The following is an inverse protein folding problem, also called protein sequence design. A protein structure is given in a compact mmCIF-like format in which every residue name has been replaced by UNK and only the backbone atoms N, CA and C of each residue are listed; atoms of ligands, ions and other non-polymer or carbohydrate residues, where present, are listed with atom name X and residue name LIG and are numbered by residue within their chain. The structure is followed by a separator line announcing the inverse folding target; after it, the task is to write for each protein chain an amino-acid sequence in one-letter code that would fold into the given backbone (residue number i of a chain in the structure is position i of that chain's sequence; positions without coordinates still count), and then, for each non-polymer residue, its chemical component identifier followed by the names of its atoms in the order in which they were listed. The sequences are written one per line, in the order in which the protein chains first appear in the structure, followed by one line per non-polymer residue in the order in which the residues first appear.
data_IF_361380985458
#
_entry.id   IF_361380985458
#
_cell.length_a   1.000
_cell.length_b   1.000
_cell.length_c   1.000
_cell.angle_alpha   90.00
_cell.angle_beta   90.00
_cell.angle_gamma   90.00
#
_symmetry.space_group_name_H-M   'P 1'
#
loop_
_entity.id
_entity.type
_entity.pdbx_description
1 polymer ?
#
# COMPACT_ATOMS: atom_id res chain seq x y z
N UNK A 1 -5.51 -18.82 -18.72
CA UNK A 1 -6.00 -17.14 -17.87
C UNK A 1 -5.65 -16.71 -18.28
N UNK A 2 -6.27 -15.02 -18.61
CA UNK A 2 -5.17 -14.05 -19.04
C UNK A 2 -4.59 -13.30 -17.77
N UNK A 3 -3.17 -12.88 -18.17
CA UNK A 3 -1.99 -12.27 -17.78
C UNK A 3 -2.85 -10.83 -16.99
N UNK A 4 -2.15 -10.83 -15.70
CA UNK A 4 -3.01 -9.56 -14.83
C UNK A 4 -1.51 -8.52 -15.16
N UNK A 5 -2.19 -7.72 -15.93
CA UNK A 5 -1.69 -6.23 -16.04
C UNK A 5 -1.78 -5.31 -14.49
N UNK A 6 -0.85 -5.01 -13.52
CA UNK A 6 -0.77 -4.21 -12.21
C UNK A 6 -0.09 -3.06 -12.63
N UNK A 7 -0.59 -2.01 -12.54
CA UNK A 7 -0.12 -0.62 -12.19
C UNK A 7 0.38 0.16 -10.86
N UNK A 8 1.50 0.44 -10.74
CA UNK A 8 1.50 0.79 -9.24
C UNK A 8 1.95 2.71 -9.33
N UNK A 9 1.00 3.68 -8.95
CA UNK A 9 1.11 4.85 -8.69
C UNK A 9 2.09 5.46 -7.36
N UNK A 10 3.33 5.87 -7.33
CA UNK A 10 4.06 6.04 -5.70
C UNK A 10 5.28 6.43 -6.65
N UNK A 11 5.83 6.82 -5.27
CA UNK A 11 7.00 7.30 -5.18
C UNK A 11 8.34 6.12 -5.34
N UNK A 12 9.58 6.51 -5.88
CA UNK A 12 10.51 5.24 -5.75
C UNK A 12 11.39 5.23 -4.24
N UNK A 13 11.80 3.99 -4.45
CA UNK A 13 13.25 3.85 -3.84
C UNK A 13 14.07 3.45 -4.21
N UNK A 14 15.13 3.91 -4.19
CA UNK A 14 16.28 3.43 -5.06
C UNK A 14 17.28 2.34 -4.52
N UNK A 15 17.15 1.95 -2.98
CA UNK A 15 17.54 1.19 -2.66
C UNK A 15 16.58 -0.40 -2.76
N UNK A 16 15.40 -0.02 -3.71
CA UNK A 16 14.70 -1.13 -3.90
C UNK A 16 13.76 -2.12 -2.79
N UNK A 17 13.87 -1.63 -2.00
CA UNK A 17 12.83 -2.61 -0.77
C UNK A 17 11.33 -1.70 -0.42
N UNK A 18 11.23 -0.54 -0.80
CA UNK A 18 9.75 -0.26 -0.99
C UNK A 18 9.17 0.91 -2.29
N UNK A 19 8.70 1.71 -2.13
CA UNK A 19 8.14 2.19 -3.45
C UNK A 19 7.63 1.60 -4.69
N UNK A 20 7.80 2.10 -5.85
CA UNK A 20 7.26 1.40 -6.91
C UNK A 20 8.13 0.02 -7.52
N UNK A 21 9.38 0.22 -6.85
CA UNK A 21 10.93 -1.08 -6.68
C UNK A 21 10.21 -1.96 -6.01
N UNK A 22 9.56 -1.98 -5.15
CA UNK A 22 8.94 -3.09 -4.25
C UNK A 22 7.57 -3.77 -4.87
N UNK A 23 6.85 -2.51 -5.09
CA UNK A 23 5.52 -2.85 -5.76
C UNK A 23 5.71 -3.66 -7.21
N UNK A 24 6.85 -3.81 -8.20
CA UNK A 24 7.22 -4.19 -9.24
C UNK A 24 7.98 -5.48 -8.98
N UNK A 25 8.90 -5.78 -7.85
CA UNK A 25 9.11 -6.83 -7.60
C UNK A 25 7.57 -7.40 -7.13
N UNK A 26 7.44 -7.44 -6.04
CA UNK A 26 5.74 -8.11 -5.47
C UNK A 26 5.07 -8.60 -6.56
N UNK A 27 4.56 -7.52 -7.28
CA UNK A 27 3.96 -7.75 -8.74
C UNK A 27 4.30 -9.06 -9.98
N UNK A 28 5.62 -9.14 -9.98
CA UNK A 28 6.47 -10.29 -11.06
C UNK A 28 6.48 -11.54 -10.01
N UNK A 29 6.64 -10.96 -8.76
CA UNK A 29 7.10 -12.56 -7.96
C UNK A 29 5.50 -13.26 -7.90
N UNK A 30 4.47 -12.41 -7.68
CA UNK A 30 2.81 -12.83 -7.63
C UNK A 30 2.44 -13.16 -9.37
N UNK A 31 3.43 -13.19 -10.49
CA UNK A 31 2.74 -13.56 -11.74
C UNK A 31 1.92 -12.27 -12.48
N UNK A 32 1.64 -11.38 -12.18
CA UNK A 32 1.31 -10.14 -12.67
C UNK A 32 2.36 -8.83 -13.16
N UNK A 33 1.87 -8.71 -14.38
CA UNK A 33 2.87 -7.58 -15.28
C UNK A 33 2.32 -6.39 -14.62
N UNK A 34 4.26 -5.85 -14.17
CA UNK A 34 3.85 -4.62 -13.63
C UNK A 34 4.23 -3.54 -14.37
N UNK A 35 3.13 -2.55 -14.41
CA UNK A 35 3.53 -0.87 -14.84
C UNK A 35 3.58 -0.25 -13.78
N UNK A 36 4.08 1.03 -13.93
CA UNK A 36 4.36 1.75 -12.98
C UNK A 36 3.84 3.64 -13.39
N UNK A 37 3.27 4.02 -12.57
CA UNK A 37 3.49 5.68 -12.56
C UNK A 37 4.39 6.35 -11.42
N UNK A 38 5.17 7.14 -11.67
CA UNK A 38 6.06 8.02 -10.42
C UNK A 38 5.56 9.12 -10.21
N UNK A 39 5.41 9.37 -8.73
CA UNK A 39 4.80 10.30 -8.17
C UNK A 39 5.76 11.29 -7.42
N UNK A 40 7.15 10.60 -7.08
CA UNK A 40 8.24 11.59 -6.81
C UNK A 40 9.27 10.52 -7.11
N UNK A 41 10.51 11.46 -6.93
CA UNK A 41 12.14 10.90 -7.60
C UNK A 41 12.78 11.02 -5.87
N UNK A 42 12.95 9.64 -4.91
CA UNK A 42 13.56 9.50 -4.16
C UNK A 42 14.79 9.43 -3.46
N UNK A 43 15.62 10.06 -3.06
CA UNK A 43 17.35 9.50 -2.57
C UNK A 43 16.41 9.16 -1.30
N UNK A 44 17.42 7.85 -1.42
CA UNK A 44 16.87 6.99 0.19
C UNK A 44 17.78 6.01 -0.15
N UNK A 45 17.62 5.35 1.49
CA UNK A 45 18.59 3.59 1.61
C UNK A 45 18.05 3.25 2.98
N UNK A 46 18.75 2.07 3.24
CA UNK A 46 18.28 1.44 4.21
C UNK A 46 18.85 2.05 5.50
N UNK A 47 19.01 3.34 5.12
CA UNK A 47 19.07 4.05 6.69
C UNK A 47 18.21 5.31 6.75
N UNK A 48 17.23 5.50 5.79
CA UNK A 48 16.17 6.92 5.92
C UNK A 48 16.45 7.16 4.42
N UNK A 49 15.27 8.67 4.35
CA UNK A 49 15.27 9.07 3.24
C UNK A 49 16.31 10.27 3.34
N UNK A 50 16.94 10.63 2.18
CA UNK A 50 18.37 12.32 2.31
C UNK A 50 17.21 12.91 1.78
N UNK A 51 16.93 12.77 0.20
CA UNK A 51 15.68 13.75 -0.33
C UNK A 51 14.87 13.35 -1.01
N UNK A 52 13.60 14.23 -1.17
CA UNK A 52 12.57 13.95 -2.65
C UNK A 52 12.81 14.79 -3.33
N UNK A 53 12.54 14.71 -4.52
CA UNK A 53 12.65 15.40 -5.49
C UNK A 53 10.94 15.57 -5.88
N UNK A 54 10.55 16.66 -5.89
CA UNK A 54 8.76 16.58 -6.46
C UNK A 54 9.04 16.09 -8.17
N UNK A 55 7.55 15.58 -8.50
CA UNK A 55 7.52 15.91 -10.14
C UNK A 55 6.06 16.46 -10.21
N UNK A 56 5.81 17.78 -10.93
CA UNK A 56 4.89 18.14 -11.54
C UNK A 56 3.70 17.47 -11.72
N UNK A 57 2.60 18.14 -10.84
CA UNK A 57 1.05 17.19 -10.96
C UNK A 57 0.90 16.90 -12.70
N UNK A 58 1.15 17.63 -13.39
CA UNK A 58 0.54 17.83 -14.77
C UNK A 58 1.77 16.77 -15.46
N UNK A 59 2.74 16.38 -14.95
CA UNK A 59 3.60 15.00 -15.79
C UNK A 59 3.16 13.91 -15.06
N UNK A 60 2.71 14.12 -13.51
CA UNK A 60 2.19 12.54 -13.09
C UNK A 60 0.91 12.34 -13.93
N UNK A 61 -0.07 13.38 -14.27
CA UNK A 61 -1.38 12.88 -15.28
C UNK A 61 -0.87 12.71 -16.31
N UNK A 62 0.61 13.34 -17.14
CA UNK A 62 0.45 12.90 -18.54
C UNK A 62 1.20 11.10 -18.83
N UNK A 63 1.46 10.79 -17.58
CA UNK A 63 2.26 9.43 -17.42
C UNK A 63 1.02 8.62 -17.13
N UNK A 64 0.06 9.30 -16.31
CA UNK A 64 -1.76 7.97 -16.08
C UNK A 64 -2.33 8.11 -17.09
N UNK A 65 -2.18 8.84 -17.93
CA UNK A 65 -2.85 9.00 -19.00
C UNK A 65 -2.44 8.38 -20.35
N UNK A 66 -1.17 8.30 -20.50
CA UNK A 66 -0.01 7.23 -21.35
C UNK A 66 -0.51 6.27 -21.50
N UNK A 67 -0.52 5.69 -19.76
CA UNK A 67 -0.87 4.62 -19.33
C UNK A 67 -2.12 3.94 -19.58
N UNK A 68 -3.30 4.90 -19.13
CA UNK A 68 -4.64 4.67 -19.49
C UNK A 68 -5.22 3.93 -20.78
N UNK A 69 -4.82 4.97 -21.44
CA UNK A 69 -4.85 4.94 -23.26
C UNK A 69 -4.67 4.13 -23.27
N UNK A 70 -3.54 3.12 -23.40
CA UNK A 70 -2.96 2.18 -24.34
C UNK A 70 -3.32 0.70 -23.41
N UNK A 71 -2.66 0.54 -22.26
CA UNK A 71 -2.20 -1.20 -21.85
C UNK A 71 -3.94 -1.26 -20.71
N UNK A 72 -4.12 -2.32 -21.12
CA UNK A 72 -4.98 -2.39 -20.15
C UNK A 72 -4.16 -2.88 -18.45
N UNK A 73 -5.54 -2.28 -17.47
CA UNK A 73 -4.93 -2.00 -16.09
C UNK A 73 -6.13 -3.28 -15.63
N UNK A 74 -6.08 -4.01 -14.74
CA UNK A 74 -6.58 -5.21 -14.19
C UNK A 74 -6.78 -4.46 -12.82
N UNK A 75 -5.51 -3.63 -12.36
CA UNK A 75 -5.81 -3.67 -10.99
C UNK A 75 -4.91 -2.51 -10.78
N UNK A 76 -4.63 -1.34 -9.66
CA UNK A 76 -3.67 -0.76 -9.58
C UNK A 76 -3.76 -0.17 -7.66
N UNK A 77 -2.43 -0.22 -7.80
CA UNK A 77 -2.24 0.28 -6.14
C UNK A 77 -1.49 1.31 -5.92
N UNK A 78 -2.10 2.14 -5.22
CA UNK A 78 -1.60 3.55 -4.93
C UNK A 78 -0.72 3.59 -3.89
N UNK A 79 0.31 3.91 -3.25
CA UNK A 79 1.32 4.36 -3.09
C UNK A 79 1.35 5.66 -2.08
N UNK A 80 2.87 6.09 -2.14
CA UNK A 80 2.98 7.57 -1.15
C UNK A 80 2.99 8.53 -3.07
N UNK A 81 1.87 9.73 -2.36
CA UNK A 81 1.39 10.88 -3.29
C UNK A 81 1.94 12.20 -2.95
N UNK A 82 2.69 12.37 -1.58
CA UNK A 82 3.00 13.34 -1.33
C UNK A 82 2.44 14.87 -0.81
N UNK A 83 1.58 15.17 -2.47
CA UNK A 83 1.10 16.63 -2.51
C UNK A 83 -0.29 16.61 -2.72
N UNK A 84 -0.71 17.66 -2.01
CA UNK A 84 -2.67 17.89 -2.81
C UNK A 84 -2.81 17.44 -4.12
N UNK A 85 -2.07 18.20 -4.98
CA UNK A 85 -2.32 18.44 -6.10
C UNK A 85 -2.25 17.28 -6.90
N UNK A 86 -1.09 16.03 -6.10
CA UNK A 86 -0.56 14.84 -7.21
C UNK A 86 -1.89 14.40 -6.86
N UNK A 87 -2.80 14.33 -5.52
CA UNK A 87 -3.89 13.47 -4.91
C UNK A 87 -4.94 14.06 -5.97
N UNK A 88 -5.15 14.97 -5.78
CA UNK A 88 -5.96 15.70 -7.07
C UNK A 88 -6.05 14.91 -8.31
N UNK A 89 -5.50 14.79 -8.84
CA UNK A 89 -4.36 14.40 -10.27
C UNK A 89 -4.92 12.93 -10.54
N UNK A 90 -4.48 12.10 -9.51
CA UNK A 90 -4.58 10.80 -9.91
C UNK A 90 -5.88 10.05 -9.22
N UNK A 91 -6.80 11.32 -8.59
CA UNK A 91 -8.33 10.69 -8.17
C UNK A 91 -8.98 11.43 -9.57
N UNK A 92 -8.48 12.35 -10.42
CA UNK A 92 -8.90 12.73 -11.50
C UNK A 92 -9.23 11.46 -12.26
N UNK A 93 -8.05 11.04 -12.74
CA UNK A 93 -7.77 9.94 -13.97
C UNK A 93 -7.83 9.04 -13.47
N UNK A 94 -8.41 8.50 -12.38
CA UNK A 94 -9.36 7.39 -11.99
C UNK A 94 -10.51 7.51 -11.86
N UNK A 95 -11.12 8.31 -11.79
CA UNK A 95 -12.65 8.50 -12.20
C UNK A 95 -12.56 8.73 -13.99
N UNK A 96 -11.92 9.73 -14.72
CA UNK A 96 -11.86 9.83 -16.20
C UNK A 96 -11.96 7.92 -16.87
N UNK A 97 -10.80 7.49 -16.13
CA UNK A 97 -10.57 6.40 -16.81
C UNK A 97 -11.85 5.00 -16.18
N UNK A 98 -12.36 5.05 -15.59
CA UNK A 98 -13.53 3.82 -14.67
C UNK A 98 -12.66 3.16 -14.23
N UNK A 99 -11.60 3.40 -13.26
CA UNK A 99 -10.12 2.43 -13.07
C UNK A 99 -10.79 2.00 -11.89
N UNK A 100 -10.58 0.24 -12.09
CA UNK A 100 -11.51 -0.90 -10.63
C UNK A 100 -9.98 -1.01 -10.06
N UNK A 101 -10.41 -1.79 -9.40
CA UNK A 101 -9.42 -2.93 -8.50
C UNK A 101 -8.45 -1.67 -8.03
N UNK A 102 -8.83 -0.85 -6.92
CA UNK A 102 -7.61 0.12 -6.55
C UNK A 102 -7.73 -0.21 -5.44
N UNK A 103 -6.17 -0.67 -4.22
CA UNK A 103 -5.71 -0.77 -3.61
C UNK A 103 -4.96 0.59 -3.06
N UNK A 104 -5.69 1.45 -2.29
CA UNK A 104 -4.64 2.31 -2.04
C UNK A 104 -3.72 1.96 -0.51
N UNK A 105 -2.71 2.25 -0.46
CA UNK A 105 -1.50 2.48 1.04
C UNK A 105 -2.02 3.36 1.16
N UNK A 106 -2.34 4.13 2.84
CA UNK A 106 -2.47 5.07 2.92
C UNK A 106 -1.46 5.77 3.78
N UNK A 107 0.29 5.03 3.01
CA UNK A 107 1.61 5.72 3.58
C UNK A 107 1.81 7.35 3.65
N UNK A 108 1.90 7.71 5.26
CA UNK A 108 1.88 9.24 5.54
C UNK A 108 3.20 9.40 6.52
N UNK A 109 3.35 8.46 6.58
CA UNK A 109 5.33 8.26 7.20
C UNK A 109 6.33 7.52 6.29
N UNK A 110 7.61 7.58 6.62
CA UNK A 110 8.36 6.87 6.00
C UNK A 110 8.86 6.08 7.17
N UNK A 111 9.67 5.22 7.12
CA UNK A 111 9.76 4.53 8.29
C UNK A 111 10.70 4.44 8.81
N UNK A 112 11.29 5.59 8.82
CA UNK A 112 12.17 6.52 9.48
C UNK A 112 11.30 7.63 9.94
N UNK A 113 10.16 7.49 10.21
CA UNK A 113 9.58 8.64 10.70
C UNK A 113 9.28 9.90 10.23
N UNK A 114 10.04 10.21 8.64
CA UNK A 114 9.72 11.58 7.93
C UNK A 114 8.37 11.38 6.86
N UNK A 115 7.79 12.82 7.45
CA UNK A 115 6.31 12.68 6.83
C UNK A 115 6.79 12.71 5.44
N UNK A 116 5.39 11.76 4.82
CA UNK A 116 5.39 11.25 3.35
C UNK A 116 4.25 12.38 2.78
N UNK A 117 3.30 12.48 3.53
CA UNK A 117 2.70 13.28 3.29
C UNK A 117 1.83 14.26 3.69
N UNK A 118 1.14 15.26 3.21
CA UNK A 118 0.95 17.11 3.81
C UNK A 118 -0.16 16.86 4.57
N UNK A 119 -0.12 17.23 5.69
CA UNK A 119 -2.14 17.42 6.42
C UNK A 119 -3.19 18.00 5.41
N UNK A 120 -3.04 18.72 4.47
CA UNK A 120 -3.98 19.08 3.69
C UNK A 120 -4.23 18.32 2.32
N UNK A 121 -2.45 17.40 2.11
CA UNK A 121 -3.06 16.02 1.45
C UNK A 121 -3.90 15.21 1.73
N UNK A 122 -3.91 14.88 3.15
CA UNK A 122 -4.83 13.81 3.99
C UNK A 122 -6.07 14.42 4.13
N UNK A 123 -6.58 15.67 3.52
CA UNK A 123 -7.98 15.85 3.77
C UNK A 123 -8.54 15.48 2.21
N UNK A 124 -7.86 15.81 1.04
CA UNK A 124 -7.75 15.83 -0.03
C UNK A 124 -8.05 13.99 -0.54
N UNK A 125 -7.29 13.31 0.12
CA UNK A 125 -7.47 11.44 0.19
C UNK A 125 -8.14 11.44 0.37
N UNK A 126 -9.09 12.06 1.56
CA UNK A 126 -10.35 11.63 2.62
C UNK A 126 -11.63 11.84 1.37
N UNK A 127 -11.10 13.31 0.62
CA UNK A 127 -12.90 13.52 0.17
C UNK A 127 -12.46 13.48 -1.28
N UNK A 128 -11.53 13.25 -2.09
CA UNK A 128 -11.74 12.94 -3.35
C UNK A 128 -11.24 11.33 -3.56
N UNK A 129 -10.15 10.71 -3.31
CA UNK A 129 -9.68 9.54 -3.72
C UNK A 129 -10.33 8.43 -2.73
N UNK A 130 -10.66 8.48 -1.49
CA UNK A 130 -10.98 7.36 -0.63
C UNK A 130 -12.50 6.99 -1.21
N UNK A 131 -13.48 7.72 -1.34
CA UNK A 131 -14.29 7.06 -2.34
C UNK A 131 -14.15 5.98 -3.43
N UNK A 132 -13.58 6.55 -3.78
CA UNK A 132 -12.54 6.17 -5.24
C UNK A 132 -12.21 4.39 -5.17
N UNK A 133 -11.53 4.24 -4.23
CA UNK A 133 -10.91 2.88 -4.12
C UNK A 133 -11.38 1.39 -3.60
N UNK A 134 -11.32 0.86 -4.03
CA UNK A 134 -11.95 -0.62 -3.72
C UNK A 134 -11.38 -1.15 -2.53
N UNK A 135 -10.22 -0.78 -1.60
CA UNK A 135 -9.45 -1.23 -0.32
C UNK A 135 -8.95 -0.12 -0.13
N UNK A 136 -8.69 -0.08 1.50
CA UNK A 136 -7.12 0.76 1.81
C UNK A 136 -6.77 0.12 3.05
N UNK A 137 -5.51 -0.08 3.06
CA UNK A 137 -4.56 -0.78 3.81
C UNK A 137 -4.09 0.17 4.97
N UNK A 138 -4.94 1.25 6.12
CA UNK A 138 -3.95 1.75 7.41
C UNK A 138 -3.51 1.02 8.24
N UNK A 139 -2.66 1.71 8.44
CA UNK A 139 -1.86 1.06 9.90
C UNK A 139 -2.84 1.96 11.13
N UNK A 140 -2.40 1.38 12.81
CA UNK A 140 -3.12 2.27 13.65
C UNK A 140 -2.72 3.51 13.72
N UNK A 141 -1.58 4.29 13.41
CA UNK A 141 -1.08 6.18 12.92
C UNK A 141 -2.31 6.34 11.93
N UNK A 142 -2.07 5.85 10.83
CA UNK A 142 -2.82 6.56 9.34
C UNK A 142 -3.96 6.33 9.88
N UNK A 143 -4.83 5.31 10.10
CA UNK A 143 -6.34 5.38 10.53
C UNK A 143 -6.45 6.37 11.61
N UNK A 144 -5.94 6.94 12.49
CA UNK A 144 -6.00 8.42 13.39
C UNK A 144 -6.10 9.30 12.67
N UNK A 145 -5.03 9.13 11.88
CA UNK A 145 -4.88 10.49 10.85
C UNK A 145 -5.91 10.62 10.06
N UNK A 146 -6.91 9.34 9.11
CA UNK A 146 -7.81 9.80 8.21
C UNK A 146 -8.94 10.09 9.24
N UNK A 147 -8.54 9.49 10.17
CA UNK A 147 -10.24 9.87 11.03
C UNK A 147 -10.36 11.27 11.66
N UNK A 148 -9.15 12.26 11.55
CA UNK A 148 -8.81 12.80 13.07
C UNK A 148 -9.05 12.64 14.37
N UNK A 149 -8.76 11.06 14.83
CA UNK A 149 -8.86 10.93 15.78
C UNK A 149 -7.43 10.01 16.30
N UNK A 150 -7.33 9.95 18.65
CA UNK A 150 -6.30 9.68 18.86
C UNK A 150 -6.51 8.18 18.32
N UNK A 151 -4.72 7.51 18.03
CA UNK A 151 -4.25 6.54 18.06
C UNK A 151 -5.10 5.06 18.87
N UNK A 152 -5.93 3.91 18.55
CA UNK A 152 -5.95 2.97 18.82
C UNK A 152 -4.81 2.12 19.66
N UNK A 153 -5.70 2.12 20.65
CA UNK A 153 -4.92 1.16 21.78
C UNK A 153 -5.06 -0.25 22.02
N UNK A 154 -6.59 -0.46 21.67
CA UNK A 154 -7.08 -1.95 22.22
C UNK A 154 -7.97 -2.05 20.75
N UNK A 155 -7.81 -3.79 20.45
CA UNK A 155 -8.38 -3.93 19.28
C UNK A 155 -9.49 -3.94 19.20
N UNK A 156 -10.52 -3.55 20.38
CA UNK A 156 -11.72 -2.92 20.25
C UNK A 156 -11.73 -1.29 19.64
N UNK A 157 -10.79 -0.52 20.23
CA UNK A 157 -10.68 0.87 19.40
C UNK A 157 -10.50 0.67 17.68
N UNK A 158 -9.31 -0.20 17.80
CA UNK A 158 -8.85 -0.77 16.18
C UNK A 158 -10.56 -0.77 15.04
N UNK A 159 -11.73 -1.78 15.89
CA UNK A 159 -12.21 -2.23 15.58
C UNK A 159 -13.36 -1.18 15.11
N UNK A 160 -13.60 0.01 15.92
CA UNK A 160 -14.24 1.19 16.22
C UNK A 160 -13.87 2.37 14.80
N UNK A 161 -12.45 2.08 14.69
CA UNK A 161 -12.04 2.80 14.04
C UNK A 161 -12.12 2.45 12.27
N UNK A 162 -11.91 1.01 12.28
CA UNK A 162 -12.09 0.46 10.99
C UNK A 162 -13.61 0.86 10.42
N UNK A 163 -14.81 0.41 11.29
CA UNK A 163 -15.81 0.82 11.15
C UNK A 163 -16.10 2.21 10.62
N UNK A 164 -15.56 2.73 11.16
CA UNK A 164 -15.81 4.54 11.06
C UNK A 164 -14.78 4.68 9.66
N UNK A 165 -13.63 4.43 9.03
CA UNK A 165 -13.33 4.54 7.88
C UNK A 165 -13.71 4.06 6.54
N UNK A 166 -14.96 2.52 6.79
CA UNK A 166 -15.69 1.87 5.86
C UNK A 166 -16.96 2.81 5.81
N UNK A 167 -17.16 3.95 6.53
CA UNK A 167 -18.24 4.60 6.66
C UNK A 167 -17.81 5.89 6.14
N UNK A 168 -16.86 6.09 5.50
CA UNK A 168 -16.08 7.08 4.63
C UNK A 168 -16.26 7.08 3.29
N UNK A 169 -16.61 5.47 2.93
CA UNK A 169 -17.18 5.25 1.13
C UNK A 169 -16.54 4.38 0.52
N UNK A 170 -15.11 4.27 1.24
CA UNK A 170 -14.25 3.32 0.45
C UNK A 170 -15.00 1.82 0.29
N UNK A 171 -14.61 1.15 -0.56
CA UNK A 171 -15.02 -0.41 -0.38
C UNK A 171 -14.66 -1.63 0.39
N UNK A 172 -13.39 -1.41 0.87
CA UNK A 172 -13.55 -1.99 1.92
C UNK A 172 -12.09 -1.60 3.01
N UNK A 173 -11.92 -2.09 4.35
CA UNK A 173 -11.04 -1.38 5.32
C UNK A 173 -10.25 -2.85 5.40
N UNK A 174 -9.17 -2.70 5.37
CA UNK A 174 -7.77 -3.56 6.11
C UNK A 174 -7.07 -2.71 6.85
N UNK A 175 -7.16 -2.93 8.38
CA UNK A 175 -6.53 -2.67 9.43
C UNK A 175 -5.42 -2.98 9.87
N UNK A 176 -4.25 -2.62 9.90
CA UNK A 176 -2.85 -3.43 10.25
C UNK A 176 -2.92 -2.80 11.76
N UNK A 177 -3.24 -4.57 12.22
CA UNK A 177 -2.59 -4.29 13.75
C UNK A 177 -1.07 -4.57 14.39
N UNK A 178 -0.38 -4.39 13.64
CA UNK A 178 1.09 -4.61 13.90
C UNK A 178 1.83 -3.83 14.68
N UNK A 179 0.85 -2.68 15.13
CA UNK A 179 1.23 -1.54 16.46
C UNK A 179 0.63 -1.39 17.80
N UNK A 180 -0.27 -3.02 17.42
CA UNK A 180 -0.62 -3.34 19.13
C UNK A 180 0.42 -4.18 19.68
N UNK A 181 0.73 -3.80 21.42
CA UNK A 181 1.33 -5.06 22.21
C UNK A 181 1.05 -6.14 22.62
N UNK A 182 0.92 -7.05 21.02
CA UNK A 182 0.33 -8.18 20.96
C UNK A 182 1.59 -9.21 20.65
N UNK A 183 1.41 -10.22 20.89
CA UNK A 183 2.57 -11.64 20.58
C UNK A 183 2.00 -12.01 18.81
N UNK A 184 0.51 -11.85 18.72
CA UNK A 184 0.02 -11.42 17.24
C UNK A 184 -0.17 -10.38 16.86
N UNK A 185 0.09 -9.92 15.03
CA UNK A 185 -0.09 -9.19 14.65
C UNK A 185 -1.46 -9.42 13.94
N UNK A 186 -2.93 -9.37 14.65
CA UNK A 186 -3.85 -9.29 14.09
C UNK A 186 -4.36 -7.85 13.42
N UNK A 187 -4.45 -8.34 11.97
CA UNK A 187 -5.27 -7.55 11.39
C UNK A 187 -6.88 -7.71 10.16
N UNK A 188 -7.25 -6.85 10.63
CA UNK A 188 -9.18 -6.55 9.97
C UNK A 188 -9.68 -6.34 9.19
N UNK A 189 -10.31 -6.94 8.30
CA UNK A 189 -11.02 -7.03 7.12
C UNK A 189 -12.48 -6.25 7.15
N UNK A 190 -12.74 -5.14 6.74
CA UNK A 190 -13.92 -4.49 7.37
C UNK A 190 -14.70 -4.69 5.50
N UNK A 191 -15.58 -4.96 5.31
CA UNK A 191 -16.33 -5.28 3.87
C UNK A 191 -18.19 -4.75 4.19
N UNK A 192 -18.89 -4.50 3.15
CA UNK A 192 -20.35 -5.07 3.20
C UNK A 192 -20.64 -5.96 3.95
N UNK A 193 -19.93 -7.05 3.55
CA UNK A 193 -20.30 -8.60 3.97
C UNK A 193 -20.27 -9.07 5.69
N UNK A 194 -19.32 -8.12 6.23
CA UNK A 194 -19.02 -8.20 7.59
C UNK A 194 -17.46 -7.64 7.95
N UNK A 195 -17.51 -8.28 8.92
CA UNK A 195 -15.24 -7.81 9.53
C UNK A 195 -15.12 -9.35 9.42
N UNK A 196 -14.00 -9.85 9.62
CA UNK A 196 -13.20 -10.79 9.69
C UNK A 196 -12.09 -10.13 10.41
N UNK A 197 -11.29 -11.12 11.25
CA UNK A 197 -9.93 -11.46 11.65
C UNK A 197 -9.07 -12.31 11.23
N UNK A 198 -7.50 -11.62 10.73
CA UNK A 198 -6.64 -12.09 10.30
C UNK A 198 -5.22 -12.36 11.76
N UNK A 199 -4.77 -13.23 11.55
CA UNK A 199 -3.43 -13.15 12.38
C UNK A 199 -2.28 -14.43 11.88
N UNK A 200 -1.45 -13.86 12.32
CA UNK A 200 -0.18 -14.33 11.70
C UNK A 200 0.93 -13.84 12.91
N UNK A 201 1.48 -15.29 13.73
CA UNK A 201 2.95 -15.07 14.23
C UNK A 201 3.26 -14.20 14.19
N UNK A 202 4.05 -12.81 14.94
CA UNK A 202 4.61 -11.97 14.57
C UNK A 202 6.61 -12.20 14.63
N UNK A 203 7.21 -12.39 13.18
CA UNK A 203 8.06 -12.96 12.86
C UNK A 203 9.35 -11.74 13.17
N UNK A 204 10.40 -12.05 13.99
CA UNK A 204 11.27 -11.56 14.73
C UNK A 204 12.24 -11.67 13.68
N UNK A 205 12.50 -10.07 12.64
CA UNK A 205 13.25 -9.88 12.14
C UNK A 205 13.28 -8.38 12.35
N UNK A 206 14.94 -7.56 11.92
CA UNK A 206 14.93 -6.00 11.39
C UNK A 206 14.74 -5.70 10.35
N UNK A 207 14.85 -6.76 9.11
CA UNK A 207 14.27 -6.33 7.56
C UNK A 207 13.08 -6.36 7.31
N UNK A 208 12.26 -5.10 7.66
CA UNK A 208 10.75 -5.01 7.79
C UNK A 208 10.81 -3.85 6.97
N UNK A 209 11.65 -3.28 5.80
CA UNK A 209 11.74 -2.14 5.22
C UNK A 209 10.81 -2.41 3.82
N UNK A 210 9.39 -1.66 3.85
CA UNK A 210 8.52 -1.82 2.84
C UNK A 210 7.47 -2.64 3.10
N UNK A 211 7.10 -3.20 4.11
CA UNK A 211 6.23 -4.36 4.43
C UNK A 211 5.11 -3.94 3.97
N UNK A 212 4.60 -2.62 4.20
CA UNK A 212 3.14 -2.07 4.02
C UNK A 212 3.50 -1.80 2.66
N UNK A 213 4.09 -1.35 1.81
CA UNK A 213 3.93 -1.47 0.37
C UNK A 213 4.30 -2.60 -0.24
N UNK A 214 4.42 -3.59 0.16
CA UNK A 214 4.75 -5.02 -0.46
C UNK A 214 3.47 -5.79 0.03
N UNK A 215 2.92 -5.58 1.23
CA UNK A 215 1.77 -6.29 1.50
C UNK A 215 0.22 -5.51 0.37
N UNK A 216 0.46 -4.16 0.26
CA UNK A 216 -0.68 -3.64 -0.45
C UNK A 216 -0.32 -3.66 -2.31
N UNK A 217 0.62 -4.00 -2.83
CA UNK A 217 0.96 -4.47 -4.03
C UNK A 217 0.49 -5.75 -4.10
N UNK A 218 0.62 -6.72 -3.14
CA UNK A 218 0.32 -8.07 -3.04
C UNK A 218 -1.52 -8.69 -3.08
N UNK A 219 -2.16 -7.14 -2.38
CA UNK A 219 -3.83 -7.26 -2.62
C UNK A 219 -3.84 -6.96 -3.88
N UNK A 220 -3.05 -5.83 -4.42
CA UNK A 220 -3.43 -5.63 -5.76
C UNK A 220 -2.95 -6.84 -6.89
N UNK A 221 -2.02 -7.14 -6.63
CA UNK A 221 -1.83 -8.54 -8.27
C UNK A 221 -2.50 -9.71 -7.44
N UNK A 222 -3.56 -9.93 -6.68
CA UNK A 222 -3.81 -11.41 -6.38
C UNK A 222 -5.34 -10.73 -6.35
N UNK A 223 -5.40 -9.49 -6.02
CA UNK A 223 -7.50 -9.41 -6.04
C UNK A 223 -7.83 -10.00 -7.53
N UNK A 224 -7.83 -9.41 -8.50
CA UNK A 224 -8.02 -10.35 -9.83
C UNK A 224 -7.97 -11.54 -10.09
N UNK A 225 -7.82 -12.85 -8.87
CA UNK A 225 -7.45 -14.03 -8.83
C UNK A 225 -9.04 -14.29 -8.20
N UNK A 226 -9.07 -13.69 -6.84
CA UNK A 226 -10.21 -14.00 -6.37
C UNK A 226 -11.66 -13.36 -6.21
N UNK A 227 -12.64 -13.84 -5.68
CA UNK A 227 -13.99 -13.46 -6.03
C UNK A 227 -14.46 -12.47 -4.34
N UNK A 228 -13.56 -12.79 -3.68
CA UNK A 228 -13.35 -11.49 -2.38
C UNK A 228 -12.86 -10.93 -1.64
N UNK A 229 -12.67 -10.13 -0.79
CA UNK A 229 -11.25 -10.01 -0.32
C UNK A 229 -10.80 -10.89 1.01
N UNK A 230 -11.70 -11.42 1.19
CA UNK A 230 -11.35 -12.36 2.32
C UNK A 230 -10.12 -13.37 2.03
N UNK A 231 -10.31 -13.88 0.87
CA UNK A 231 -9.20 -14.77 0.35
C UNK A 231 -8.14 -14.00 -0.42
N UNK A 232 -8.41 -13.23 -1.19
CA UNK A 232 -7.00 -12.38 -1.19
C UNK A 232 -6.23 -11.80 -0.27
N UNK A 233 -6.88 -11.25 1.04
CA UNK A 233 -6.03 -11.04 2.07
C UNK A 233 -5.19 -12.17 2.72
N UNK A 234 -5.99 -13.31 2.85
CA UNK A 234 -5.52 -14.76 3.19
C UNK A 234 -4.15 -15.24 2.45
N UNK A 235 -4.47 -15.18 1.32
CA UNK A 235 -3.04 -15.64 0.29
C UNK A 235 -1.93 -14.27 0.25
N UNK A 236 -1.89 -12.65 0.33
CA UNK A 236 -1.23 -11.84 0.55
C UNK A 236 -0.65 -11.91 1.65
N UNK A 237 -1.09 -12.15 2.75
CA UNK A 237 -0.84 -12.45 4.20
C UNK A 237 -0.07 -13.38 4.15
N UNK A 238 0.00 -15.00 4.35
CA UNK A 238 0.63 -15.75 4.01
C UNK A 238 1.79 -15.54 3.11
N UNK A 239 1.89 -15.23 1.73
CA UNK A 239 3.08 -14.56 1.02
C UNK A 239 3.88 -13.95 1.52
N UNK A 240 3.19 -12.65 2.30
CA UNK A 240 4.25 -11.80 2.80
C UNK A 240 5.20 -12.31 4.26
N UNK A 241 4.15 -13.02 5.14
CA UNK A 241 4.81 -13.64 6.10
C UNK A 241 6.07 -14.67 5.75
N UNK A 242 6.27 -15.40 4.85
CA UNK A 242 7.01 -16.15 4.02
C UNK A 242 8.20 -14.92 3.62
N UNK A 243 8.15 -13.83 2.88
CA UNK A 243 8.83 -12.66 2.11
C UNK A 243 9.52 -12.25 3.69
N UNK A 244 8.81 -12.14 4.82
CA UNK A 244 9.33 -11.75 6.13
C UNK A 244 10.39 -12.84 6.48
N UNK A 245 9.95 -13.94 6.30
CA UNK A 245 11.10 -14.93 7.08
C UNK A 245 12.23 -14.96 6.69
N UNK A 246 12.42 -15.10 5.14
CA UNK A 246 13.68 -15.16 4.33
C UNK A 246 14.44 -13.99 4.54
N UNK A 247 13.83 -12.49 4.52
CA UNK A 247 14.37 -11.83 4.77
C UNK A 247 15.94 -11.61 5.11
N UNK A 248 16.04 -11.91 6.56
CA UNK A 248 17.45 -12.14 6.62
C UNK A 248 18.41 -12.82 5.87
N UNK A 249 18.07 -13.66 5.01
CA UNK A 249 18.57 -14.03 3.86
C UNK A 249 19.66 -12.95 2.65
N UNK A 250 18.88 -11.88 2.71
CA UNK A 250 19.71 -10.81 2.05
C UNK A 250 20.40 -9.95 2.74
N UNK A 251 21.68 -9.44 2.06
CA UNK A 251 22.74 -8.39 2.60
C UNK A 251 22.22 -7.19 2.01
N UNK A 252 21.37 -6.54 2.05
CA UNK A 252 20.89 -4.94 1.81
C UNK A 252 20.79 -4.15 2.66
N UNK A 253 22.58 -3.10 2.48
CA UNK A 253 22.70 -2.10 2.65
C UNK A 253 22.86 -2.74 5.04
N UNK A 254 23.23 -1.25 5.45
CA UNK A 254 23.37 -1.37 6.93
C UNK A 254 22.50 -0.83 7.88
N UNK A 255 21.05 -0.61 7.34
CA UNK A 255 20.20 -0.20 8.19
C UNK A 255 19.26 -0.96 8.33
N UNK A 256 17.82 -0.88 8.15
CA UNK A 256 16.58 -1.69 8.06
C UNK A 256 16.37 -1.99 7.05
N UNK A 257 16.54 -3.39 6.14
CA UNK A 257 16.74 -4.46 4.86
C UNK A 257 15.36 -4.70 4.48
N UNK A 258 15.30 -4.69 3.41
CA UNK A 258 13.82 -5.14 2.69
C UNK A 258 13.18 -6.73 3.15
N UNK A 259 12.07 -6.87 2.90
CA UNK A 259 11.51 -8.22 2.99
C UNK A 259 11.86 -8.81 1.39
N UNK A 260 11.96 -10.38 1.34
CA UNK A 260 12.58 -11.13 0.45
C UNK A 260 11.27 -11.45 -0.56
N UNK A 261 11.09 -10.26 -1.94
CA UNK A 261 10.40 -10.81 -2.65
C UNK A 261 10.21 -12.02 -3.15
N UNK A 262 11.44 -12.29 -3.74
CA UNK A 262 11.75 -13.56 -4.75
C UNK A 262 12.29 -14.77 -3.73
N UNK A 263 11.63 -14.43 -2.59
CA UNK A 263 12.15 -16.05 -1.51
C UNK A 263 11.19 -17.45 -2.27
N UNK A 264 10.97 -17.44 -2.86
CA UNK A 264 10.10 -18.52 -3.73
C UNK A 264 10.77 -18.82 -4.83
N UNK A 265 12.00 -18.56 -5.12
CA UNK A 265 12.62 -17.87 -7.02
C UNK A 265 13.85 -18.50 -6.60
N UNK A 266 14.78 -17.94 -5.37
CA UNK A 266 15.73 -17.98 -5.09
C UNK A 266 16.45 -17.54 -3.76
#
# INVERSE_FOLDING_TARGET
MTRINALTIAGTDPSGGAGIQADLKTFSALGAYGCSVITALVAQNTRGVQSVYRIEPDFVAAQLDSVFSDVRIDTTKIGMLAETDIVEAVAERLQRYQIQNVVLDTVMLAKSGDPLLSPSAVATLRSRLLPQVSLITPNLPEAAALLDAPHARTEQEMLEQGRSLLAMGCGAVLMKGGHLDDEQSPDWLFTREGEQRFTAPRIMTKNTHGTGCTLSAALAALRPRHTNWADTVQEAKSWLSSALAQADTLEVGHGIGPVHHFHAWW
#
